data_IF_905738246332
#
_entry.id   IF_905738246332
#
_cell.length_a   1.000
_cell.length_b   1.000
_cell.length_c   1.000
_cell.angle_alpha   90.00
_cell.angle_beta   90.00
_cell.angle_gamma   90.00
#
_symmetry.space_group_name_H-M   'P 1'
#
loop_
_entity.id
_entity.type
_entity.pdbx_description
1 polymer ?
#
# COMPACT_ATOMS: atom_id res chain seq x y z
N UNK A 1 66.19 -30.85 18.07
CA UNK A 1 65.38 -31.87 18.94
C UNK A 1 63.89 -31.03 18.17
N UNK A 2 63.02 -31.49 17.37
CA UNK A 2 62.35 -31.46 16.98
C UNK A 2 60.59 -30.80 17.42
N UNK A 3 59.99 -29.31 17.37
CA UNK A 3 58.90 -28.92 17.89
C UNK A 3 57.61 -29.82 16.76
N UNK A 4 56.62 -30.55 17.20
CA UNK A 4 55.41 -30.71 16.73
C UNK A 4 55.09 -29.42 16.72
N UNK A 5 54.27 -28.99 15.59
CA UNK A 5 52.83 -28.25 15.24
C UNK A 5 51.75 -28.88 15.56
N UNK A 6 50.76 -28.54 16.63
CA UNK A 6 49.67 -28.96 16.67
C UNK A 6 48.34 -27.76 15.87
N UNK A 7 48.31 -27.62 14.67
CA UNK A 7 47.12 -26.86 14.10
C UNK A 7 45.81 -27.29 14.65
N UNK A 8 45.71 -26.32 15.71
CA UNK A 8 43.90 -26.40 15.92
C UNK A 8 43.72 -25.02 14.92
N UNK A 9 42.46 -25.83 14.06
CA UNK A 9 41.47 -25.12 13.69
C UNK A 9 40.71 -23.82 14.17
N UNK A 10 40.99 -23.29 14.97
CA UNK A 10 39.75 -22.30 15.55
C UNK A 10 38.65 -21.87 14.43
N UNK A 11 37.47 -22.46 14.33
CA UNK A 11 36.43 -22.08 13.80
C UNK A 11 35.81 -20.56 14.61
N UNK A 12 36.51 -19.70 14.15
CA UNK A 12 35.79 -18.71 14.51
C UNK A 12 34.52 -18.30 13.95
N UNK A 13 33.58 -18.65 14.88
CA UNK A 13 32.51 -18.46 14.36
C UNK A 13 32.01 -16.95 14.76
N UNK A 14 31.99 -15.90 13.76
CA UNK A 14 31.33 -14.54 13.73
C UNK A 14 30.20 -14.92 14.12
N UNK A 15 29.70 -14.81 15.36
CA UNK A 15 28.86 -14.28 16.12
C UNK A 15 28.16 -12.71 15.71
N UNK A 16 27.87 -12.41 14.22
CA UNK A 16 27.28 -11.15 13.76
C UNK A 16 26.31 -10.48 14.41
N UNK A 17 27.01 -9.41 15.19
CA UNK A 17 25.89 -8.80 15.88
C UNK A 17 24.50 -8.42 14.99
N UNK A 18 23.70 -8.93 15.53
CA UNK A 18 22.35 -8.64 15.17
C UNK A 18 21.80 -6.95 15.70
N UNK A 19 22.07 -6.26 14.45
CA UNK A 19 21.11 -4.32 14.78
C UNK A 19 19.67 -4.44 14.57
N UNK A 20 19.32 -4.63 15.56
CA UNK A 20 17.70 -4.14 15.37
C UNK A 20 17.69 -2.83 15.98
N UNK A 21 16.82 -1.94 14.89
CA UNK A 21 16.29 -0.50 15.17
C UNK A 21 14.58 -0.72 15.17
N UNK A 22 14.20 0.18 16.08
CA UNK A 22 12.47 0.34 16.65
C UNK A 22 12.32 1.86 16.49
N UNK A 23 10.94 1.71 15.40
CA UNK A 23 10.94 3.02 15.13
C UNK A 23 9.81 3.12 15.07
N UNK A 24 8.71 4.33 16.00
CA UNK A 24 7.52 4.66 16.05
C UNK A 24 7.37 5.54 15.22
N UNK A 25 6.09 5.50 14.50
CA UNK A 25 5.37 6.63 13.72
C UNK A 25 4.42 7.55 14.79
N UNK A 26 4.75 8.67 15.00
CA UNK A 26 3.45 9.17 16.34
C UNK A 26 2.52 9.49 15.85
N UNK A 27 2.05 9.06 14.84
CA UNK A 27 0.15 9.42 14.12
C UNK A 27 -0.06 8.06 12.81
N UNK A 28 -0.71 7.65 12.91
CA UNK A 28 -0.82 6.55 11.69
C UNK A 28 -0.93 5.39 12.08
N UNK A 29 -1.91 4.58 10.51
CA UNK A 29 -1.75 3.38 10.72
C UNK A 29 -0.78 2.77 9.31
N UNK A 30 0.39 2.06 10.29
CA UNK A 30 1.12 1.22 8.89
C UNK A 30 0.66 0.11 8.68
N UNK A 31 0.32 0.19 7.33
CA UNK A 31 -0.72 -0.76 6.57
C UNK A 31 0.59 -1.70 5.86
N UNK A 32 1.55 -0.96 4.81
CA UNK A 32 2.96 -1.97 4.46
C UNK A 32 4.10 -1.49 4.95
N UNK A 33 4.74 -2.11 4.04
CA UNK A 33 6.26 -1.86 3.93
C UNK A 33 7.24 -2.51 2.85
N UNK A 34 7.73 -1.94 2.00
CA UNK A 34 8.74 -2.29 0.88
C UNK A 34 9.83 -2.56 1.45
N UNK A 35 10.19 -4.06 0.21
CA UNK A 35 11.95 -3.53 0.44
C UNK A 35 12.95 -3.03 0.74
N UNK A 36 12.34 -1.57 0.03
CA UNK A 36 13.56 -0.69 0.25
C UNK A 36 13.18 -0.13 1.78
N UNK A 37 12.53 -0.19 2.09
CA UNK A 37 12.19 0.09 3.61
C UNK A 37 11.09 1.25 4.20
N UNK A 38 10.89 1.67 2.56
CA UNK A 38 9.83 2.69 2.64
C UNK A 38 8.26 2.08 2.89
N UNK A 39 7.50 2.76 4.11
CA UNK A 39 6.46 2.60 4.58
C UNK A 39 5.15 3.05 4.18
N UNK A 40 3.89 2.69 3.87
CA UNK A 40 3.29 3.15 3.71
C UNK A 40 1.77 2.59 4.16
N UNK A 41 0.38 3.91 4.69
CA UNK A 41 -0.37 3.76 5.60
C UNK A 41 -1.49 4.66 5.59
N UNK A 42 -2.44 5.12 6.40
CA UNK A 42 -3.76 6.10 6.77
C UNK A 42 -2.98 6.69 8.21
N UNK A 43 -3.73 7.93 7.65
CA UNK A 43 -3.86 8.80 8.70
C UNK A 43 -5.09 8.35 9.95
N UNK A 44 -5.63 7.51 9.29
CA UNK A 44 -7.42 7.38 10.04
C UNK A 44 -8.15 8.76 9.75
N UNK A 45 -9.01 8.94 10.87
CA UNK A 45 -9.95 9.65 10.55
C UNK A 45 -9.37 11.57 10.86
N UNK A 46 -8.10 11.30 11.59
CA UNK A 46 -7.56 12.29 11.69
C UNK A 46 -7.62 13.32 10.64
N UNK A 47 -6.46 12.85 9.19
CA UNK A 47 -6.45 13.67 8.26
C UNK A 47 -7.04 13.07 6.67
N UNK A 48 -7.42 12.20 7.08
CA UNK A 48 -8.51 10.74 6.05
C UNK A 48 -7.77 10.65 4.90
N UNK A 49 -6.70 11.03 4.65
CA UNK A 49 -5.75 10.20 3.63
C UNK A 49 -4.80 9.44 4.05
N UNK A 50 -3.85 8.82 2.82
CA UNK A 50 -2.95 8.12 3.07
C UNK A 50 -1.29 8.75 3.48
N UNK A 51 -0.21 7.88 3.79
CA UNK A 51 1.20 8.39 4.05
C UNK A 51 2.25 7.55 3.43
N UNK A 52 2.65 8.11 2.98
CA UNK A 52 4.13 7.61 2.77
C UNK A 52 5.61 7.76 4.24
N UNK A 53 5.85 6.48 4.34
CA UNK A 53 6.93 6.62 6.05
C UNK A 53 8.30 6.31 5.57
N UNK A 54 9.30 6.89 5.97
CA UNK A 54 10.89 6.37 5.54
C UNK A 54 11.50 7.00 7.30
N UNK A 55 12.66 6.16 7.43
CA UNK A 55 13.43 6.58 8.49
C UNK A 55 14.28 8.18 8.58
N UNK A 56 14.14 8.79 7.10
CA UNK A 56 14.33 10.07 7.15
C UNK A 56 13.90 11.05 7.25
N UNK A 57 12.94 10.62 6.94
CA UNK A 57 11.52 11.84 6.40
C UNK A 57 11.11 11.32 7.06
N UNK A 58 10.27 10.63 7.93
CA UNK A 58 9.04 10.28 9.12
C UNK A 58 7.67 10.57 7.89
N UNK A 59 6.71 10.60 8.26
CA UNK A 59 5.39 10.53 7.55
C UNK A 59 5.22 11.79 6.92
N UNK A 60 4.62 11.51 5.78
CA UNK A 60 4.41 12.81 4.50
C UNK A 60 3.47 12.07 4.34
N UNK A 61 2.18 13.14 4.41
CA UNK A 61 0.82 12.78 3.64
C UNK A 61 1.05 12.80 2.12
N UNK A 62 -0.05 11.63 1.59
CA UNK A 62 0.00 12.02 0.02
C UNK A 62 -1.04 11.91 -0.60
N UNK A 63 -2.37 12.38 0.38
CA UNK A 63 -3.21 12.54 -0.43
C UNK A 63 -4.23 11.68 -0.31
N UNK A 64 -5.05 11.37 -1.47
CA UNK A 64 -6.27 10.50 -1.29
C UNK A 64 -7.67 10.15 -0.11
N UNK A 65 -8.24 9.17 -0.55
CA UNK A 65 -8.95 9.30 0.89
C UNK A 65 -9.31 7.60 1.21
N UNK A 66 -8.63 7.81 3.13
CA UNK A 66 -8.64 6.59 3.90
C UNK A 66 -9.84 6.16 4.55
N UNK A 67 -9.81 4.96 4.80
CA UNK A 67 -11.18 4.40 5.21
C UNK A 67 -11.66 5.08 6.51
N UNK A 68 -12.78 4.92 5.89
CA UNK A 68 -13.77 5.79 7.27
C UNK A 68 -15.38 6.92 6.44
N UNK A 69 -15.97 7.13 7.34
CA UNK A 69 -17.18 8.08 6.21
C UNK A 69 -17.74 7.25 5.13
N UNK A 70 -18.00 6.03 5.19
CA UNK A 70 -18.52 5.00 3.93
C UNK A 70 -17.47 4.93 2.66
N UNK A 71 -16.11 5.09 3.05
CA UNK A 71 -15.19 4.88 2.12
C UNK A 71 -14.19 4.05 2.85
N UNK A 72 -13.65 3.04 1.63
CA UNK A 72 -13.30 1.47 1.93
C UNK A 72 -11.55 2.16 1.63
N UNK A 73 -10.73 1.21 1.65
CA UNK A 73 -9.27 1.06 1.11
C UNK A 73 -8.33 1.05 2.11
N UNK A 74 -6.87 0.58 1.41
CA UNK A 74 -5.75 0.35 2.39
C UNK A 74 -4.92 1.12 1.44
N UNK A 75 -3.86 1.99 1.63
CA UNK A 75 -2.50 2.01 1.39
C UNK A 75 -0.98 1.23 1.71
N UNK A 76 -1.53 -0.08 0.31
CA UNK A 76 -0.38 -0.81 0.49
C UNK A 76 0.47 -0.88 -0.57
N UNK A 77 1.76 -1.01 -0.26
CA UNK A 77 2.49 -0.63 -1.04
C UNK A 77 3.75 -1.48 -1.86
N UNK A 78 3.87 -1.64 -3.25
CA UNK A 78 4.53 -2.35 -3.70
C UNK A 78 5.98 -2.68 -3.56
N UNK A 79 7.05 -3.92 -3.75
CA UNK A 79 8.04 -4.15 -3.35
C UNK A 79 9.10 -3.30 -3.73
N UNK A 80 9.39 -2.50 -4.81
CA UNK A 80 10.10 -1.63 -4.87
C UNK A 80 10.00 -0.30 -4.33
N UNK A 81 9.05 -0.51 -3.70
CA UNK A 81 7.98 1.21 -3.05
C UNK A 81 7.87 2.15 -3.84
N UNK A 82 7.67 1.64 -5.19
CA UNK A 82 6.95 2.83 -6.08
C UNK A 82 5.84 3.04 -5.76
N UNK A 83 4.75 2.22 -6.40
CA UNK A 83 3.62 2.01 -5.88
C UNK A 83 2.72 2.13 -4.86
N UNK A 84 1.73 2.41 -4.44
CA UNK A 84 1.16 2.46 -3.50
C UNK A 84 -0.80 2.43 -3.99
N UNK A 85 -1.85 1.39 -3.20
CA UNK A 85 -2.64 1.31 -3.70
C UNK A 85 -3.88 2.02 -2.80
N UNK A 86 -4.69 2.42 -3.01
CA UNK A 86 -5.96 2.43 -1.89
C UNK A 86 -7.38 3.25 -3.11
N UNK A 87 -7.66 4.66 -1.93
CA UNK A 87 -8.80 4.66 -2.79
C UNK A 87 -8.72 6.89 -2.55
N UNK A 88 -9.37 6.68 -3.72
CA UNK A 88 -9.24 8.73 -3.78
C UNK A 88 -10.65 9.16 -4.40
N UNK A 89 -11.00 10.10 -4.60
CA UNK A 89 -12.44 11.03 -4.90
C UNK A 89 -12.06 11.78 -6.20
N UNK A 90 -13.02 10.92 -7.00
CA UNK A 90 -12.97 11.83 -8.08
C UNK A 90 -14.16 12.74 -8.48
N UNK A 91 -13.35 13.95 -8.46
CA UNK A 91 -14.36 15.45 -8.42
C UNK A 91 -14.66 15.39 -9.86
N UNK A 92 -14.64 14.80 -11.24
CA UNK A 92 -15.28 14.98 -12.50
C UNK A 92 -16.70 14.08 -12.41
N UNK A 93 -16.80 13.10 -11.77
CA UNK A 93 -17.74 12.07 -11.32
C UNK A 93 -18.75 11.69 -10.07
N UNK A 94 -18.49 12.44 -9.23
CA UNK A 94 -18.40 12.71 -7.81
C UNK A 94 -18.59 11.39 -7.23
N UNK A 95 -17.89 10.85 -7.31
CA UNK A 95 -17.05 9.49 -5.91
C UNK A 95 -16.12 9.07 -5.83
N UNK A 96 -15.93 7.89 -4.86
CA UNK A 96 -14.31 7.60 -4.97
C UNK A 96 -14.29 6.16 -5.64
N UNK A 97 -13.02 6.39 -5.49
CA UNK A 97 -12.98 5.13 -6.65
C UNK A 97 -11.30 4.40 -6.30
N UNK A 98 -11.10 2.87 -6.57
CA UNK A 98 -9.85 2.28 -6.14
C UNK A 98 -8.53 2.54 -7.18
N UNK A 99 -7.59 3.07 -6.62
CA UNK A 99 -6.64 3.96 -7.52
C UNK A 99 -5.04 3.61 -6.70
N UNK A 100 -4.45 4.01 -7.78
CA UNK A 100 -2.86 3.62 -7.39
C UNK A 100 -2.32 5.36 -7.48
N UNK A 101 -1.26 5.53 -6.57
CA UNK A 101 -0.23 6.15 -5.97
C UNK A 101 0.71 6.16 -6.96
N UNK A 102 1.55 6.93 -7.97
CA UNK A 102 3.08 6.69 -8.24
C UNK A 102 3.87 7.76 -7.54
N UNK A 103 4.89 6.96 -6.85
CA UNK A 103 6.06 8.26 -5.79
C UNK A 103 6.88 9.01 -6.54
N UNK A 104 7.24 8.14 -7.81
CA UNK A 104 7.94 9.28 -8.81
C UNK A 104 7.35 10.34 -9.40
N UNK A 105 5.78 10.60 -9.36
CA UNK A 105 5.14 11.57 -10.19
C UNK A 105 4.83 12.29 -8.98
N UNK A 106 4.34 11.56 -7.72
CA UNK A 106 3.54 12.60 -6.68
C UNK A 106 1.99 12.09 -6.87
N UNK A 107 1.39 11.42 -8.05
CA UNK A 107 0.26 11.45 -8.27
C UNK A 107 -0.83 10.06 -8.14
N UNK A 108 -1.96 9.96 -7.80
CA UNK A 108 -3.00 9.05 -8.08
C UNK A 108 -3.97 9.03 -9.28
N UNK A 109 -3.76 7.76 -9.33
CA UNK A 109 -4.73 7.01 -10.59
C UNK A 109 -5.97 6.67 -10.55
N UNK A 110 -6.79 7.18 -10.92
CA UNK A 110 -8.20 6.48 -10.19
C UNK A 110 -8.90 5.63 -11.56
N UNK A 111 -9.22 4.59 -11.17
CA UNK A 111 -9.66 3.03 -11.88
C UNK A 111 -10.94 2.84 -12.09
N UNK A 112 -12.33 4.04 -11.36
CA UNK A 112 -13.02 3.97 -11.96
C UNK A 112 -14.55 2.39 -11.07
N UNK A 113 -15.41 1.99 -11.89
CA UNK A 113 -16.05 1.31 -11.51
C UNK A 113 -16.11 0.18 -12.52
N UNK A 114 -16.28 -1.38 -11.47
CA UNK A 114 -16.63 -2.39 -12.72
C UNK A 114 -17.40 -1.66 -14.46
N UNK A 115 -16.74 -2.49 -15.57
CA UNK A 115 -16.95 -2.04 -16.61
C UNK A 115 -18.37 -2.94 -16.72
N UNK A 116 -19.60 -2.15 -17.33
CA UNK A 116 -20.62 -2.48 -17.69
C UNK A 116 -21.88 -3.03 -16.60
N UNK A 117 -21.44 -2.85 -15.59
CA UNK A 117 -22.25 -3.29 -14.60
C UNK A 117 -22.25 -2.64 -13.03
N UNK A 118 -20.89 -1.51 -13.12
CA UNK A 118 -20.17 -1.38 -11.85
C UNK A 118 -22.06 0.06 -11.62
N UNK A 119 -21.78 -0.04 -10.61
CA UNK A 119 -22.53 1.39 -9.60
C UNK A 119 -22.30 1.88 -8.24
N UNK A 120 -22.32 3.20 -8.60
CA UNK A 120 -22.20 3.62 -6.97
C UNK A 120 -22.82 3.82 -6.10
N UNK A 121 -22.54 2.90 -5.10
CA UNK A 121 -23.46 2.71 -3.73
C UNK A 121 -22.63 3.45 -2.89
N UNK A 122 -23.57 4.55 -2.62
CA UNK A 122 -23.56 5.42 -1.08
C UNK A 122 -22.22 6.39 -2.10
N UNK A 123 -21.15 6.92 -1.64
CA UNK A 123 -20.55 7.86 -2.30
C UNK A 123 -19.11 6.77 -3.07
N UNK A 124 -19.42 5.76 -3.11
CA UNK A 124 -17.84 4.74 -3.76
C UNK A 124 -18.72 4.16 -4.67
N UNK A 125 -17.30 3.65 -6.19
CA UNK A 125 -17.74 2.83 -6.74
C UNK A 125 -16.71 1.77 -6.82
N UNK A 126 -15.83 1.69 -6.08
CA UNK A 126 -14.62 1.12 -5.93
C UNK A 126 -13.21 1.49 -4.97
N UNK A 127 -13.17 0.20 -4.19
CA UNK A 127 -11.98 0.29 -2.57
C UNK A 127 -11.03 -0.17 -3.02
N UNK A 128 -9.77 0.55 -3.22
CA UNK A 128 -8.45 -0.15 -3.62
C UNK A 128 -7.64 -0.94 -2.23
N UNK A 129 -7.42 -2.08 -2.00
CA UNK A 129 -7.11 -2.53 -0.77
C UNK A 129 -5.55 -3.45 -0.60
N UNK A 130 -5.28 -3.86 -1.99
CA UNK A 130 -3.61 -4.47 -2.35
C UNK A 130 -3.12 -4.43 -3.29
N UNK A 131 -1.57 -4.06 -3.57
CA UNK A 131 -1.03 -4.42 -4.69
C UNK A 131 -0.25 -5.28 -5.19
N UNK A 132 0.22 -5.94 -5.86
CA UNK A 132 0.71 -6.95 -6.54
C UNK A 132 2.60 -6.57 -6.47
N UNK A 133 3.20 -7.01 -6.24
CA UNK A 133 4.86 -6.61 -5.91
C UNK A 133 5.64 -6.10 -6.60
N UNK A 134 4.98 -5.87 -8.08
CA UNK A 134 5.47 -5.35 -8.90
C UNK A 134 4.73 -3.72 -9.62
N UNK A 135 3.63 -3.40 -8.24
CA UNK A 135 2.69 -2.39 -8.72
C UNK A 135 2.04 -2.55 -9.71
N UNK A 136 1.63 -3.60 -10.58
CA UNK A 136 1.11 -3.68 -12.02
C UNK A 136 -0.67 -3.97 -11.84
N UNK A 137 -1.12 -4.65 -10.42
CA UNK A 137 -2.19 -4.78 -10.35
C UNK A 137 -2.56 -4.48 -8.87
N UNK A 138 -3.85 -3.61 -8.86
CA UNK A 138 -4.53 -3.14 -7.79
C UNK A 138 -6.12 -4.29 -7.61
N UNK A 139 -5.68 -4.69 -6.07
CA UNK A 139 -7.11 -5.55 -6.04
C UNK A 139 -8.23 -4.79 -5.04
N UNK A 140 -9.09 -4.85 -4.58
CA UNK A 140 -9.98 -4.49 -4.11
C UNK A 140 -11.57 -4.58 -4.25
N UNK A 141 -12.61 -3.72 -3.73
CA UNK A 141 -13.95 -4.17 -4.60
C UNK A 141 -14.51 -3.03 -5.19
N UNK A 142 -15.15 -3.30 -6.19
CA UNK A 142 -16.19 -2.75 -6.98
C UNK A 142 -17.60 -3.15 -6.59
N UNK A 143 -18.18 -1.41 -6.46
CA UNK A 143 -19.97 -2.07 -6.22
C UNK A 143 -20.95 -2.52 -7.54
N UNK A 144 -22.02 -2.87 -7.49
CA UNK A 144 -22.74 -3.43 -7.63
C UNK A 144 -24.37 -3.06 -7.31
N UNK A 145 -24.85 -3.54 -8.17
CA UNK A 145 -26.90 -3.12 -7.61
C UNK A 145 -27.37 -4.52 -8.23
N UNK A 146 -26.81 -6.12 -8.10
CA UNK A 146 -27.13 -7.01 -8.64
C UNK A 146 -27.97 -7.58 -7.92
N UNK A 147 -28.76 -6.91 -7.36
CA UNK A 147 -29.74 -7.61 -6.06
C UNK A 147 -29.84 -6.55 -4.93
N UNK A 148 -28.95 -6.31 -4.12
CA UNK A 148 -29.06 -5.22 -3.13
C UNK A 148 -27.77 -4.59 -3.64
N UNK A 149 -27.06 -3.89 -2.62
CA UNK A 149 -26.21 -2.62 -2.35
C UNK A 149 -24.96 -4.10 -2.17
N UNK A 150 -24.07 -4.42 -3.14
CA UNK A 150 -23.80 -5.33 -3.43
C UNK A 150 -22.06 -5.15 -3.69
N UNK A 151 -20.87 -5.81 -2.83
CA UNK A 151 -19.61 -5.74 -3.29
C UNK A 151 -19.02 -6.99 -3.42
N UNK A 152 -18.40 -6.37 -5.22
CA UNK A 152 -17.34 -7.73 -5.34
C UNK A 152 -16.19 -7.69 -5.45
N UNK A 153 -15.15 -8.52 -5.32
CA UNK A 153 -13.63 -8.64 -5.57
C UNK A 153 -13.54 -8.30 -6.92
N UNK A 154 -12.34 -7.41 -6.92
CA UNK A 154 -12.07 -6.78 -8.26
C UNK A 154 -10.24 -6.53 -8.48
N UNK A 155 -9.88 -6.68 -9.49
CA UNK A 155 -8.77 -6.28 -9.59
C UNK A 155 -8.24 -5.45 -10.93
N UNK A 156 -7.90 -4.33 -10.62
CA UNK A 156 -6.99 -3.46 -11.82
C UNK A 156 -5.89 -4.09 -11.96
N UNK A 157 -5.59 -3.76 -13.69
CA UNK A 157 -4.40 -4.85 -14.17
C UNK A 157 -3.64 -3.68 -15.45
N UNK A 158 -2.52 -3.09 -15.07
CA UNK A 158 -1.82 -2.43 -16.19
C UNK A 158 -2.06 -2.90 -17.28
N UNK A 159 -3.05 -1.55 -17.92
CA UNK A 159 -2.94 -2.39 -19.73
C UNK A 159 -4.14 -2.85 -19.88
N UNK A 160 -4.95 -3.38 -18.90
CA UNK A 160 -6.14 -4.42 -18.72
C UNK A 160 -7.36 -3.35 -18.78
N UNK A 161 -7.30 -2.45 -17.76
CA UNK A 161 -8.11 -2.04 -16.65
C UNK A 161 -8.64 -2.88 -15.63
N UNK A 162 -10.04 -2.09 -15.27
CA UNK A 162 -10.77 -3.35 -13.89
C UNK A 162 -11.95 -3.94 -14.37
#
# INVERSE_FOLDING_TARGET
MTMHAMKIAAISILAGTASAQFWTTDFGFLEGISNTGVGSGSFGTANNEYFTWDATNGSQGIGGVAAGNGVGGQGKISNDGRYISGTTYNAANDWHEMSRYDRTTGTWEGFGMLPGFGQQIDAEVSSGWGISGDGRSVVGLGWTNLGTADAHASQWTEGAGL
#
